data_IF_702411071999
#
_entry.id   IF_702411071999
#
_cell.length_a   1.000
_cell.length_b   1.000
_cell.length_c   1.000
_cell.angle_alpha   90.00
_cell.angle_beta   90.00
_cell.angle_gamma   90.00
#
_symmetry.space_group_name_H-M   'P 1'
#
loop_
_entity.id
_entity.type
_entity.pdbx_description
1 polymer ?
#
# COMPACT_ATOMS: atom_id res chain seq x y z
N UNK A 1 28.36 7.79 11.46
CA UNK A 1 28.02 6.41 10.80
C UNK A 1 27.76 6.54 9.15
N UNK A 2 29.13 6.31 8.37
CA UNK A 2 28.83 6.64 7.10
C UNK A 2 27.66 5.68 6.45
N UNK A 3 26.70 5.72 5.83
CA UNK A 3 26.19 5.29 5.15
C UNK A 3 26.84 3.73 4.10
N UNK A 4 26.45 2.73 3.85
CA UNK A 4 27.50 1.54 3.58
C UNK A 4 26.62 1.75 1.49
N UNK A 5 27.57 1.89 0.63
CA UNK A 5 26.82 2.20 -0.74
C UNK A 5 25.94 1.34 -1.49
N UNK A 6 25.81 0.23 -0.69
CA UNK A 6 24.85 -0.61 -1.11
C UNK A 6 23.59 -0.86 -0.79
N UNK A 7 23.27 0.05 0.54
CA UNK A 7 21.84 0.35 1.24
C UNK A 7 20.91 1.04 0.50
N UNK A 8 21.84 1.98 -0.53
CA UNK A 8 20.97 3.24 -0.66
C UNK A 8 20.59 2.73 -2.52
N UNK A 9 21.00 2.12 -3.02
CA UNK A 9 21.09 1.10 -4.37
C UNK A 9 20.06 0.32 -4.13
N UNK A 10 19.50 -0.37 -2.95
CA UNK A 10 18.66 -1.17 -2.66
C UNK A 10 17.34 -0.44 -2.31
N UNK A 11 17.49 0.51 -1.59
CA UNK A 11 16.12 1.60 -1.28
C UNK A 11 15.94 2.24 -2.54
N UNK A 12 16.51 2.74 -3.38
CA UNK A 12 15.98 2.85 -4.45
C UNK A 12 15.48 2.02 -5.64
N UNK A 13 16.30 1.01 -5.82
CA UNK A 13 15.58 -0.54 -6.40
C UNK A 13 14.01 -0.49 -5.91
N UNK A 14 14.05 -0.96 -4.88
CA UNK A 14 12.44 -1.34 -4.17
C UNK A 14 11.50 -0.06 -4.12
N UNK A 15 11.54 0.88 -4.33
CA UNK A 15 11.14 2.06 -4.48
C UNK A 15 10.37 2.14 -5.98
N UNK A 16 11.41 2.28 -7.02
CA UNK A 16 11.40 2.34 -8.30
C UNK A 16 10.38 0.35 -8.75
N UNK A 17 10.80 -0.42 -8.35
CA UNK A 17 9.73 -1.89 -8.76
C UNK A 17 8.39 -1.57 -8.05
N UNK A 18 8.40 -1.07 -7.25
CA UNK A 18 6.80 -0.82 -6.44
C UNK A 18 6.20 0.33 -7.00
N UNK A 19 7.04 1.46 -7.58
CA UNK A 19 6.45 2.39 -8.07
C UNK A 19 5.79 1.77 -9.68
N UNK A 20 6.48 1.05 -10.07
CA UNK A 20 6.70 0.54 -11.83
C UNK A 20 5.13 -0.66 -11.48
N UNK A 21 4.88 -1.42 -10.74
CA UNK A 21 4.19 -2.41 -10.59
C UNK A 21 3.15 -1.67 -10.11
N UNK A 22 2.73 -0.41 -9.68
CA UNK A 22 1.68 -0.21 -9.18
C UNK A 22 1.07 0.93 -10.39
N UNK A 23 2.09 1.84 -10.64
CA UNK A 23 1.91 2.63 -12.13
C UNK A 23 1.15 1.59 -13.38
N UNK A 24 1.81 0.50 -13.31
CA UNK A 24 1.49 -0.51 -14.37
C UNK A 24 -0.31 -1.64 -13.71
N UNK A 25 -0.07 -1.70 -12.41
CA UNK A 25 -1.29 -1.98 -12.27
C UNK A 25 -2.83 -1.18 -12.12
N UNK A 26 -2.39 0.66 -12.07
CA UNK A 26 -3.08 1.23 -11.96
C UNK A 26 -3.57 1.70 -14.03
N UNK A 27 -2.90 1.69 -15.03
CA UNK A 27 -2.91 1.49 -15.74
C UNK A 27 -3.94 0.59 -16.74
N UNK A 28 -3.21 -1.08 -15.89
CA UNK A 28 -4.68 -2.35 -16.64
C UNK A 28 -5.99 -1.81 -15.75
N UNK A 29 -6.29 -1.36 -14.87
CA UNK A 29 -7.32 -1.57 -13.92
C UNK A 29 -8.44 0.00 -14.18
N UNK A 30 -7.62 1.42 -15.02
CA UNK A 30 -8.25 2.67 -14.83
C UNK A 30 -9.59 2.22 -15.55
N UNK A 31 -10.04 1.38 -16.50
CA UNK A 31 -10.79 1.15 -17.26
C UNK A 31 -12.42 0.55 -16.65
N UNK A 32 -11.96 -0.58 -15.39
CA UNK A 32 -12.98 -0.99 -15.30
C UNK A 32 -12.83 -1.00 -13.49
N UNK A 33 -11.62 -0.89 -13.34
CA UNK A 33 -11.68 -0.54 -11.40
C UNK A 33 -11.37 0.43 -10.79
N UNK A 34 -12.02 1.64 -11.33
CA UNK A 34 -11.49 3.41 -11.19
C UNK A 34 -10.90 3.45 -9.58
N UNK A 35 -11.60 2.89 -8.86
CA UNK A 35 -11.24 3.22 -7.00
C UNK A 35 -9.81 2.36 -7.25
N UNK A 36 -9.54 0.93 -7.81
CA UNK A 36 -8.55 0.72 -7.44
C UNK A 36 -7.46 1.46 -8.35
N UNK A 37 -7.56 1.92 -9.78
CA UNK A 37 -6.82 2.25 -10.53
C UNK A 37 -6.08 3.67 -9.74
N UNK A 38 -7.34 4.68 -8.78
CA UNK A 38 -6.65 5.46 -8.25
C UNK A 38 -5.89 5.17 -7.17
N UNK A 39 -5.92 4.30 -6.25
CA UNK A 39 -5.29 3.16 -5.21
C UNK A 39 -4.21 3.38 -5.16
N UNK A 40 -4.01 2.68 -7.15
CA UNK A 40 -2.50 2.01 -7.33
C UNK A 40 -1.73 3.47 -7.92
N UNK A 41 -2.40 4.20 -8.33
CA UNK A 41 -1.57 5.33 -8.42
C UNK A 41 -1.22 6.28 -7.65
N UNK A 42 -2.04 6.24 -6.62
CA UNK A 42 -1.29 7.10 -5.31
C UNK A 42 -0.18 6.40 -4.60
N UNK A 43 -0.25 4.66 -5.00
CA UNK A 43 1.07 4.48 -4.37
C UNK A 43 2.65 4.46 -5.48
N UNK A 44 2.14 4.49 -6.67
CA UNK A 44 3.01 4.35 -7.64
C UNK A 44 3.52 6.63 -7.28
N UNK A 45 2.66 7.08 -6.95
CA UNK A 45 3.06 8.72 -6.56
C UNK A 45 3.90 8.82 -5.21
N UNK A 46 3.52 8.05 -4.50
CA UNK A 46 3.76 7.60 -3.16
C UNK A 46 5.61 7.26 -3.02
N UNK A 47 5.30 6.15 -3.73
CA UNK A 47 7.14 5.50 -3.95
C UNK A 47 8.03 6.61 -4.92
N UNK A 48 7.37 7.32 -5.63
CA UNK A 48 7.83 8.68 -6.54
C UNK A 48 8.50 9.49 -5.76
N UNK A 49 7.88 10.19 -4.85
CA UNK A 49 7.86 11.39 -4.13
C UNK A 49 9.16 10.59 -3.06
N UNK A 50 8.91 9.63 -2.41
CA UNK A 50 9.50 8.93 -1.80
C UNK A 50 11.09 8.77 -2.31
N UNK A 51 11.20 8.15 -3.54
CA UNK A 51 12.49 8.76 -4.59
C UNK A 51 13.50 9.90 -4.89
N UNK A 52 12.79 10.91 -4.85
CA UNK A 52 12.92 12.27 -5.10
C UNK A 52 13.30 12.14 -3.79
N UNK A 53 12.46 12.86 -2.75
CA UNK A 53 12.91 13.32 -1.45
C UNK A 53 14.02 12.55 -0.57
N UNK A 54 14.90 11.48 -1.13
CA UNK A 54 16.65 10.65 -1.01
C UNK A 54 16.94 11.88 -2.21
N UNK A 55 17.04 12.29 -3.01
CA UNK A 55 18.09 13.40 -3.45
C UNK A 55 17.47 15.03 -2.68
N UNK A 56 16.39 15.00 -1.93
CA UNK A 56 16.59 16.16 -0.77
C UNK A 56 15.23 16.05 0.16
N UNK A 57 15.81 16.56 1.04
CA UNK A 57 14.49 16.47 2.32
C UNK A 57 13.55 17.91 2.53
N UNK A 58 12.66 17.38 2.22
CA UNK A 58 11.47 18.94 1.44
C UNK A 58 10.45 17.98 2.85
N UNK A 59 10.05 19.08 3.72
CA UNK A 59 8.83 18.66 4.69
C UNK A 59 7.43 18.56 3.93
N UNK A 60 7.33 19.02 2.54
CA UNK A 60 5.96 18.82 1.82
C UNK A 60 5.96 17.87 0.56
N UNK A 61 7.18 17.17 0.68
CA UNK A 61 7.17 15.77 0.00
C UNK A 61 6.57 14.55 0.76
N UNK A 62 7.24 14.69 2.29
CA UNK A 62 6.71 13.73 3.48
C UNK A 62 5.44 14.09 3.55
N UNK A 63 4.63 14.99 3.64
CA UNK A 63 3.53 15.46 3.11
C UNK A 63 2.44 14.66 2.16
N UNK A 64 2.65 14.53 1.13
CA UNK A 64 2.33 14.41 -0.08
C UNK A 64 2.43 12.69 -0.22
N UNK A 65 3.88 12.19 0.23
CA UNK A 65 3.52 10.42 0.48
C UNK A 65 2.50 10.14 1.70
N UNK A 66 2.74 11.22 2.47
CA UNK A 66 1.59 10.68 4.17
C UNK A 66 0.24 10.54 3.40
N UNK A 67 -0.42 11.47 2.35
CA UNK A 67 -1.99 11.40 1.73
C UNK A 67 -2.16 10.74 0.58
N UNK A 68 -1.16 10.18 0.07
CA UNK A 68 -0.93 9.28 -0.84
C UNK A 68 -1.22 8.17 -0.44
N UNK A 69 -0.26 7.57 0.69
CA UNK A 69 -0.64 6.37 1.48
C UNK A 69 -1.92 6.17 2.40
N UNK A 70 -2.50 7.33 3.15
CA UNK A 70 -3.73 7.41 3.81
C UNK A 70 -4.99 6.78 2.85
N UNK A 71 -4.62 7.85 1.85
CA UNK A 71 -6.00 7.44 0.61
C UNK A 71 -5.93 6.61 -0.48
N UNK A 72 -4.74 5.93 -0.51
CA UNK A 72 -4.39 5.17 -1.59
C UNK A 72 -4.75 3.74 -1.09
N UNK A 73 -4.52 3.42 -0.10
CA UNK A 73 -4.69 2.24 0.20
C UNK A 73 -5.93 1.58 0.95
N UNK A 74 -6.93 2.41 0.90
CA UNK A 74 -8.05 2.61 1.03
C UNK A 74 -8.93 2.26 -0.19
N UNK A 75 -8.41 3.18 -1.03
CA UNK A 75 -9.45 3.47 -2.49
C UNK A 75 -9.13 1.89 -2.97
N UNK A 76 -7.73 1.07 -2.53
CA UNK A 76 -7.74 -0.10 -2.96
C UNK A 76 -8.69 -1.26 -2.79
N UNK A 77 -8.91 -0.92 -1.17
CA UNK A 77 -9.74 -1.64 -0.77
C UNK A 77 -10.89 -1.52 -1.14
N UNK A 78 -11.29 -0.68 -1.18
CA UNK A 78 -12.63 0.19 -1.74
C UNK A 78 -13.94 -0.65 -2.66
N UNK A 79 -12.73 -0.94 -3.91
CA UNK A 79 -13.08 -2.11 -5.00
C UNK A 79 -13.25 -2.74 -4.71
N UNK A 80 -12.45 -3.58 -4.41
CA UNK A 80 -12.85 -4.75 -3.70
C UNK A 80 -14.22 -4.82 -2.78
N UNK A 81 -14.44 -3.92 -2.07
CA UNK A 81 -15.78 -4.20 -0.94
C UNK A 81 -16.33 -3.95 -2.34
N UNK A 82 -16.67 -2.97 -3.13
CA UNK A 82 -17.47 -2.67 -4.16
C UNK A 82 -17.95 -3.49 -4.55
N UNK A 83 -17.24 -4.42 -5.56
CA UNK A 83 -17.27 -5.07 -6.32
C UNK A 83 -17.72 -6.54 -5.50
N UNK A 84 -17.79 -6.94 -4.22
CA UNK A 84 -18.35 -7.60 -3.47
C UNK A 84 -19.62 -7.18 -3.06
N UNK A 85 -20.64 -6.32 -3.32
CA UNK A 85 -21.68 -5.79 -2.80
C UNK A 85 -21.47 -5.04 -1.44
N UNK A 86 -20.54 -4.94 -0.72
CA UNK A 86 -20.22 -4.69 0.80
C UNK A 86 -19.89 -2.62 0.67
N UNK A 87 -20.68 -2.10 -0.15
CA UNK A 87 -20.62 -0.69 -0.25
C UNK A 87 -20.26 -0.11 0.99
N UNK A 88 -21.18 -0.17 2.03
CA UNK A 88 -20.99 0.06 3.37
C UNK A 88 -19.58 0.79 4.15
N UNK A 89 -18.68 -0.87 3.62
CA UNK A 89 -17.33 -1.09 4.41
C UNK A 89 -16.57 -0.49 3.44
N UNK A 90 -16.53 -0.04 1.98
CA UNK A 90 -15.90 0.48 0.80
C UNK A 90 -16.17 2.34 1.07
N UNK A 91 -17.18 2.66 1.40
CA UNK A 91 -17.33 3.99 1.76
C UNK A 91 -16.80 4.11 3.28
N UNK A 92 -16.79 3.47 4.26
CA UNK A 92 -16.55 3.83 5.55
C UNK A 92 -14.33 3.75 5.74
N UNK A 93 -14.13 2.63 4.62
CA UNK A 93 -12.80 2.93 4.40
C UNK A 93 -12.01 4.08 4.07
N UNK A 94 -12.61 4.35 2.60
CA UNK A 94 -12.67 5.54 2.18
C UNK A 94 -12.69 6.76 3.11
N UNK A 95 -13.59 6.87 3.64
CA UNK A 95 -13.84 8.13 4.80
C UNK A 95 -13.35 8.16 5.43
N UNK A 96 -12.77 7.60 6.37
CA UNK A 96 -11.56 7.50 7.69
C UNK A 96 -10.02 7.55 6.67
N UNK A 97 -9.79 6.96 5.75
CA UNK A 97 -8.60 7.07 4.99
C UNK A 97 -8.32 8.83 4.83
N UNK A 98 -9.73 9.61 4.48
CA UNK A 98 -9.46 11.08 3.84
C UNK A 98 -9.56 11.45 5.27
N UNK A 99 -10.33 11.10 6.54
CA UNK A 99 -9.93 12.00 7.82
C UNK A 99 -8.80 12.47 8.20
N UNK A 100 -8.24 11.13 8.23
CA UNK A 100 -6.82 10.48 8.80
C UNK A 100 -5.91 11.62 7.53
N UNK A 101 -6.17 11.62 6.32
CA UNK A 101 -5.09 12.64 5.50
C UNK A 101 -5.41 13.84 6.15
N UNK A 102 -6.56 14.44 6.52
CA UNK A 102 -6.92 15.86 7.16
C UNK A 102 -6.21 15.86 8.33
N UNK A 103 -6.07 14.91 9.47
CA UNK A 103 -5.63 14.88 10.73
C UNK A 103 -4.30 14.39 10.74
N UNK A 104 -3.37 14.38 9.23
CA UNK A 104 -1.88 14.35 9.27
C UNK A 104 -1.34 15.68 10.50
N UNK A 105 -1.74 16.81 9.91
CA UNK A 105 -1.19 17.51 10.49
C UNK A 105 -1.25 17.90 11.72
N UNK A 106 -1.98 17.55 12.36
CA UNK A 106 -2.12 17.81 14.10
C UNK A 106 -1.86 15.88 14.82
N UNK A 107 -1.35 14.91 13.65
CA UNK A 107 -0.25 14.23 14.09
C UNK A 107 1.12 14.34 14.13
N UNK A 108 1.77 13.83 15.83
CA UNK A 108 3.45 14.41 15.61
C UNK A 108 4.11 12.62 14.62
N UNK A 109 5.05 13.00 14.26
CA UNK A 109 5.87 11.84 13.86
C UNK A 109 5.43 10.41 13.53
N UNK A 110 5.63 10.21 15.17
CA UNK A 110 5.34 8.91 15.82
C UNK A 110 3.45 8.29 15.24
N UNK A 111 2.85 8.85 15.76
CA UNK A 111 1.62 9.85 15.52
C UNK A 111 0.96 8.71 13.98
N UNK A 112 1.67 9.75 13.05
CA UNK A 112 1.55 9.88 11.89
C UNK A 112 2.17 8.14 11.28
N UNK A 113 3.35 7.32 11.91
CA UNK A 113 4.06 6.15 11.39
C UNK A 113 2.92 4.98 12.16
N UNK A 114 2.59 5.14 13.46
CA UNK A 114 1.43 4.54 13.92
C UNK A 114 -0.11 4.15 12.93
N UNK A 115 -0.29 5.38 12.87
CA UNK A 115 -1.57 5.77 11.85
C UNK A 115 -1.55 4.90 10.40
N UNK A 116 -0.51 5.33 9.69
CA UNK A 116 0.10 4.53 8.43
C UNK A 116 -0.16 2.59 8.53
N UNK A 117 0.63 2.21 9.54
CA UNK A 117 0.91 1.19 10.16
C UNK A 117 -0.46 0.59 9.87
N UNK A 118 -1.74 1.58 11.50
CA UNK A 118 -2.97 0.76 11.11
C UNK A 118 -3.48 1.04 9.49
N UNK A 119 -3.60 1.98 9.07
CA UNK A 119 -4.41 1.90 7.82
C UNK A 119 -4.01 0.49 6.95
N UNK A 120 -2.94 0.38 6.77
CA UNK A 120 -2.29 -0.72 5.93
C UNK A 120 -2.81 -1.94 6.82
N UNK A 121 -2.56 -1.95 7.63
CA UNK A 121 -3.02 -3.83 8.87
C UNK A 121 -4.86 -3.67 8.40
N UNK A 122 -5.18 -2.32 8.47
CA UNK A 122 -7.10 -2.10 8.40
C UNK A 122 -7.69 -2.86 7.01
N UNK A 123 -6.89 -2.43 5.72
CA UNK A 123 -6.78 -2.73 4.75
C UNK A 123 -6.96 -4.53 4.25
N UNK A 124 -5.26 -4.71 5.02
CA UNK A 124 -4.97 -5.70 4.62
C UNK A 124 -6.23 -6.68 5.21
N UNK A 125 -6.77 -6.83 6.21
CA UNK A 125 -7.24 -7.73 7.06
C UNK A 125 -8.80 -7.71 6.19
N UNK A 126 -9.15 -6.34 5.86
CA UNK A 126 -10.41 -6.60 5.55
C UNK A 126 -10.48 -7.12 4.50
N UNK A 127 -9.35 -6.76 2.80
CA UNK A 127 -9.41 -7.39 2.02
C UNK A 127 -8.97 -8.96 2.08
N UNK A 128 -8.65 -9.47 3.30
CA UNK A 128 -8.36 -10.99 3.49
C UNK A 128 -9.60 -11.50 3.83
N UNK A 129 -10.19 -11.26 4.88
CA UNK A 129 -11.70 -11.36 4.88
C UNK A 129 -12.56 -11.75 3.93
N UNK A 130 -12.76 -10.40 2.92
CA UNK A 130 -13.67 -10.90 1.79
C UNK A 130 -13.43 -11.48 0.79
N UNK A 131 -12.06 -11.73 0.76
CA UNK A 131 -10.85 -12.86 0.00
C UNK A 131 -11.55 -14.33 0.43
N UNK A 132 -11.07 -14.12 1.62
CA UNK A 132 -11.59 -15.49 2.17
C UNK A 132 -13.25 -15.86 2.15
N UNK A 133 -14.11 -14.83 2.20
CA UNK A 133 -15.68 -15.51 2.20
C UNK A 133 -15.51 -15.23 0.60
N UNK A 134 -15.26 -14.64 -0.77
CA UNK A 134 -15.20 -14.86 -2.10
C UNK A 134 -14.28 -16.54 -2.64
N UNK A 135 -13.97 -16.79 -1.86
CA UNK A 135 -12.29 -17.76 -2.12
C UNK A 135 -11.71 -17.09 -3.22
N UNK A 136 -11.24 -16.01 -3.40
CA UNK A 136 -10.02 -15.53 -4.00
C UNK A 136 -9.04 -15.93 -3.56
N UNK A 137 -8.09 -16.95 -4.40
CA UNK A 137 -7.01 -17.08 -3.79
C UNK A 137 -5.78 -16.08 -3.94
N UNK A 138 -6.21 -15.25 -5.24
CA UNK A 138 -5.13 -13.71 -5.20
C UNK A 138 -4.93 -12.52 -4.06
N UNK A 139 -7.06 -12.60 -3.96
CA UNK A 139 -7.43 -11.71 -2.72
C UNK A 139 -6.26 -12.47 -1.01
N UNK A 140 -6.37 -13.16 -0.90
CA UNK A 140 -5.90 -13.69 0.08
C UNK A 140 -4.17 -13.81 0.36
N UNK A 141 -3.68 -14.04 -0.79
CA UNK A 141 -1.95 -13.64 -0.96
C UNK A 141 -2.11 -12.02 -0.86
N UNK A 142 -2.79 -11.23 -1.73
CA UNK A 142 -2.14 -10.49 -1.33
C UNK A 142 -2.67 -9.09 0.31
N UNK A 143 -3.71 -9.93 0.86
CA UNK A 143 -4.23 -9.69 2.33
C UNK A 143 -3.40 -10.09 3.35
N UNK A 144 -2.16 -11.53 3.08
CA UNK A 144 -1.16 -11.38 3.68
C UNK A 144 -0.26 -10.84 3.81
N UNK A 145 -0.03 -10.35 2.14
CA UNK A 145 1.28 -9.87 2.08
C UNK A 145 1.61 -8.40 2.39
N UNK A 146 0.43 -7.91 2.23
CA UNK A 146 -0.18 -6.35 3.15
C UNK A 146 0.06 -6.32 4.77
N UNK A 147 -0.29 -7.24 5.27
CA UNK A 147 -0.47 -7.77 6.69
C UNK A 147 0.90 -8.12 7.12
N UNK A 148 1.28 -8.86 6.81
CA UNK A 148 3.05 -8.76 6.47
C UNK A 148 3.70 -7.91 6.80
N UNK A 149 3.84 -7.08 5.31
CA UNK A 149 4.23 -5.65 5.72
C UNK A 149 3.83 -4.77 6.49
N UNK A 150 2.70 -4.36 6.67
CA UNK A 150 2.24 -3.80 7.84
C UNK A 150 3.10 -4.64 9.76
N UNK A 151 2.91 -5.25 9.49
CA UNK A 151 3.48 -5.93 11.11
C UNK A 151 4.75 -6.36 10.88
N UNK A 152 5.39 -6.65 10.34
CA UNK A 152 7.15 -6.43 9.56
C UNK A 152 7.70 -5.15 9.82
N UNK A 153 6.52 -3.91 9.31
CA UNK A 153 7.14 -2.10 9.90
C UNK A 153 6.96 -1.89 11.35
N UNK A 154 6.36 -3.06 12.51
CA UNK A 154 6.36 -2.29 13.62
C UNK A 154 7.22 -3.58 14.41
N UNK A 155 7.93 -4.53 13.85
CA UNK A 155 8.95 -4.92 14.85
C UNK A 155 10.41 -4.48 14.98
N UNK A 156 10.56 -4.03 15.84
CA UNK A 156 12.02 -3.72 16.59
C UNK A 156 13.05 -4.18 15.39
N UNK A 157 14.08 -3.57 15.06
CA UNK A 157 15.11 -3.43 13.89
C UNK A 157 16.19 -4.91 13.95
N UNK A 158 16.56 -5.41 15.79
CA UNK A 158 17.06 -5.89 16.43
C UNK A 158 16.39 -7.49 16.20
N UNK A 159 15.51 -7.58 15.75
CA UNK A 159 15.72 -9.26 15.76
C UNK A 159 15.15 -10.12 14.37
N UNK A 160 15.63 -9.12 13.34
CA UNK A 160 15.96 -10.05 11.84
C UNK A 160 17.19 -9.70 11.31
N UNK A 161 17.90 -11.04 12.00
CA UNK A 161 19.37 -11.50 10.78
C UNK A 161 18.77 -12.10 9.55
N UNK A 162 18.02 -11.03 9.09
CA UNK A 162 18.04 -10.94 7.23
C UNK A 162 19.16 -10.28 6.42
N UNK A 163 19.56 -10.89 5.67
CA UNK A 163 20.77 -10.29 4.30
C UNK A 163 20.33 -9.01 3.68
N UNK A 164 18.68 -8.34 4.39
CA UNK A 164 18.28 -7.18 3.44
C UNK A 164 17.47 -6.02 4.73
N UNK A 165 17.60 -5.34 4.69
CA UNK A 165 17.22 -3.76 5.39
C UNK A 165 15.79 -4.06 4.93
N UNK A 166 15.09 -4.46 6.63
CA UNK A 166 13.38 -4.13 7.08
C UNK A 166 12.67 -3.47 6.30
N UNK A 167 12.87 -2.43 5.74
CA UNK A 167 12.17 -1.65 4.93
C UNK A 167 11.80 -1.87 3.45
N UNK A 168 13.17 -2.69 2.53
CA UNK A 168 13.30 -3.14 1.60
C UNK A 168 12.40 -4.85 1.39
N UNK A 169 11.91 -4.92 2.49
CA UNK A 169 11.16 -6.32 2.56
C UNK A 169 9.88 -5.89 2.60
N UNK A 170 9.75 -5.07 3.31
CA UNK A 170 7.88 -4.69 3.50
C UNK A 170 7.77 -4.21 2.08
N UNK A 171 8.50 -3.23 1.40
CA UNK A 171 8.37 -2.94 0.31
C UNK A 171 8.08 -3.49 -1.17
N UNK A 172 8.94 -4.38 -0.81
CA UNK A 172 8.72 -6.02 -1.40
C UNK A 172 7.24 -6.88 -1.38
N UNK A 173 6.77 -6.69 -0.32
CA UNK A 173 5.43 -7.19 0.34
C UNK A 173 4.80 -6.65 0.08
N UNK A 174 4.64 -5.12 -0.20
CA UNK A 174 3.70 -3.97 -0.63
C UNK A 174 3.66 -4.46 -2.34
N UNK A 175 4.88 -4.75 -2.74
CA UNK A 175 4.59 -4.75 -4.71
C UNK A 175 4.13 -6.05 -4.77
N UNK A 176 4.11 -6.98 -3.91
CA UNK A 176 3.71 -8.43 -3.92
C UNK A 176 2.41 -8.59 -3.58
N UNK A 177 1.88 -7.79 -3.18
CA UNK A 177 0.38 -7.30 -2.04
C UNK A 177 0.00 -6.48 -3.36
N UNK A 178 0.11 -5.79 -3.93
CA UNK A 178 -0.43 -5.27 -5.40
C UNK A 178 -0.69 -5.59 -6.28
N UNK A 179 0.31 -6.21 -6.62
CA UNK A 179 0.50 -7.26 -8.19
C UNK A 179 -0.61 -8.21 -7.59
N UNK A 180 -0.73 -9.11 -6.32
CA UNK A 180 -1.71 -9.82 -6.21
C UNK A 180 -3.42 -9.82 -6.04
N UNK A 181 -3.51 -8.33 -5.75
CA UNK A 181 -4.80 -7.25 -5.91
C UNK A 181 -4.82 -7.05 -7.29
N UNK A 182 -4.26 -6.97 -8.53
CA UNK A 182 -4.24 -6.72 -9.42
C UNK A 182 -4.96 -7.96 -10.01
N UNK A 183 -4.03 -8.92 -10.12
CA UNK A 183 -4.35 -10.12 -10.34
C UNK A 183 -6.17 -10.92 -9.61
N UNK A 184 -6.46 -10.49 -8.46
CA UNK A 184 -7.54 -10.70 -8.09
C UNK A 184 -8.84 -9.89 -8.48
N UNK A 185 -8.71 -8.83 -8.74
CA UNK A 185 -9.79 -8.07 -9.69
C UNK A 185 -9.46 -8.12 -10.83
N UNK A 186 -9.05 -8.88 -11.66
CA UNK A 186 -8.34 -9.13 -12.37
C UNK A 186 -9.25 -10.68 -12.97
N UNK A 187 -9.23 -11.39 -11.69
CA UNK A 187 -10.20 -12.72 -12.05
C UNK A 187 -11.33 -13.21 -11.76
N UNK A 188 -11.99 -11.54 -10.96
CA UNK A 188 -13.07 -11.17 -10.16
C UNK A 188 -13.70 -10.43 -11.83
N UNK A 189 -13.47 -10.00 -12.13
CA UNK A 189 -13.84 -9.07 -13.88
C UNK A 189 -14.39 -10.39 -14.62
N UNK A 190 -13.29 -11.61 -15.43
CA UNK A 190 -13.64 -12.88 -16.02
C UNK A 190 -14.96 -13.69 -14.93
N UNK A 191 -15.19 -14.09 -14.19
CA UNK A 191 -16.19 -14.14 -13.54
C UNK A 191 -17.62 -13.88 -13.69
N UNK A 192 -17.48 -12.11 -14.34
CA UNK A 192 -19.01 -11.60 -14.40
C UNK A 192 -18.96 -11.07 -16.22
N UNK A 193 -18.48 -12.00 -16.45
CA UNK A 193 -18.50 -11.86 -18.18
C UNK A 193 -18.79 -13.17 -18.85
#
# INVERSE_FOLDING_TARGET
>A
MTPRPGGEWSSALSHLALGAVSLHAALSTAQANRGAAAGFLLQALAAAIMLASGLGTDEDCLAGAWVATVIGLPLLAFDFHWVNGDCSSANLLLGGGMVLAVAGDHLGAEGRSVAGQAVVLVVAVTILIVAVFTTNSYGMWGGVMLGAAGLLSRLEEDRLLLLLPKEDICRWALAGGSWAYHRALHTQRLQWE
#
